data_IF_392870969334
#
_entry.id   IF_392870969334
#
_cell.length_a   1.000
_cell.length_b   1.000
_cell.length_c   1.000
_cell.angle_alpha   90.00
_cell.angle_beta   90.00
_cell.angle_gamma   90.00
#
_symmetry.space_group_name_H-M   'P 1'
#
loop_
_entity.id
_entity.type
_entity.pdbx_description
1 polymer ?
#
# COMPACT_ATOMS: atom_id res chain seq x y z
N UNK A 1 -1.44 9.42 -9.60
CA UNK A 1 -2.89 8.81 -10.61
C UNK A 1 -3.30 7.32 -9.75
N UNK A 2 -3.95 6.09 -10.25
CA UNK A 2 -4.54 5.24 -9.91
C UNK A 2 -4.41 4.38 -10.61
N UNK A 3 -4.45 2.92 -10.19
CA UNK A 3 -4.35 2.00 -10.86
C UNK A 3 -5.88 0.72 -10.95
N UNK A 4 -7.06 0.66 -12.27
CA UNK A 4 -8.16 -0.39 -11.35
C UNK A 4 -8.25 -1.38 -12.48
N UNK A 5 -8.35 -2.35 -12.68
CA UNK A 5 -8.65 -3.48 -13.38
C UNK A 5 -9.71 -4.78 -13.07
N UNK A 6 -10.87 -5.03 -13.54
CA UNK A 6 -11.80 -5.79 -13.23
C UNK A 6 -11.18 -7.46 -13.23
N UNK A 7 -10.47 -7.52 -14.45
CA UNK A 7 -10.58 -8.80 -15.06
C UNK A 7 -8.64 -8.98 -15.09
N UNK A 8 -7.84 -8.58 -13.88
CA UNK A 8 -6.67 -8.00 -13.66
C UNK A 8 -5.87 -9.66 -13.85
N UNK A 9 -5.22 -10.46 -14.79
CA UNK A 9 -4.50 -11.67 -14.67
C UNK A 9 -3.34 -11.26 -13.43
N UNK A 10 -3.10 -9.86 -13.03
CA UNK A 10 -1.82 -9.85 -12.08
C UNK A 10 -2.43 -8.76 -11.02
N UNK A 11 -1.89 -9.12 -10.15
CA UNK A 11 -2.16 -8.46 -8.57
C UNK A 11 -1.71 -6.29 -9.33
N UNK A 12 -1.99 -5.68 -8.36
CA UNK A 12 -2.00 -3.95 -8.59
C UNK A 12 -0.39 -3.93 -8.45
N UNK A 13 0.37 -4.69 -6.87
CA UNK A 13 1.48 -4.45 -6.94
C UNK A 13 2.29 -4.97 -8.14
N UNK A 14 1.90 -6.22 -8.67
CA UNK A 14 2.96 -6.51 -10.47
C UNK A 14 2.65 -5.44 -11.18
N UNK A 15 1.43 -5.04 -11.45
CA UNK A 15 0.95 -4.48 -12.69
C UNK A 15 1.87 -2.62 -12.49
N UNK A 16 1.37 -2.17 -11.33
CA UNK A 16 2.80 -0.79 -11.04
C UNK A 16 3.92 -0.95 -11.58
N UNK A 17 4.80 -2.04 -11.20
CA UNK A 17 6.10 -2.34 -11.55
C UNK A 17 6.05 -2.81 -13.17
N UNK A 18 5.52 -3.16 -14.12
CA UNK A 18 5.49 -3.76 -14.96
C UNK A 18 4.97 -2.45 -15.78
N UNK A 19 4.01 -1.86 -15.45
CA UNK A 19 2.64 -0.26 -16.80
C UNK A 19 3.31 0.78 -16.23
N UNK A 20 3.45 1.07 -14.70
CA UNK A 20 3.57 2.35 -14.54
C UNK A 20 4.88 2.75 -13.92
N UNK A 21 5.89 2.23 -14.08
CA UNK A 21 6.96 2.05 -13.42
C UNK A 21 8.24 1.06 -13.74
N UNK A 22 8.48 0.87 -14.96
CA UNK A 22 8.95 -0.12 -15.65
C UNK A 22 10.73 -0.15 -15.44
N UNK A 23 10.35 1.15 -15.62
CA UNK A 23 12.67 1.61 -15.35
C UNK A 23 12.57 3.00 -14.07
N UNK A 24 13.68 2.52 -13.62
CA UNK A 24 14.32 3.59 -12.84
C UNK A 24 15.73 4.15 -13.65
N UNK A 25 15.74 5.77 -13.34
CA UNK A 25 16.60 6.38 -14.04
C UNK A 25 17.62 6.59 -12.76
N UNK A 26 19.16 6.31 -12.65
CA UNK A 26 20.12 6.09 -11.70
C UNK A 26 20.36 7.30 -10.96
N UNK A 27 20.01 8.15 -11.89
CA UNK A 27 20.61 9.90 -11.46
C UNK A 27 19.39 9.92 -10.47
N UNK A 28 18.27 9.43 -10.63
CA UNK A 28 17.29 9.94 -9.62
C UNK A 28 16.66 9.57 -8.21
N UNK A 29 16.18 10.04 -7.81
CA UNK A 29 15.98 9.30 -6.54
C UNK A 29 13.96 9.16 -5.93
N UNK A 30 13.87 7.95 -6.26
CA UNK A 30 12.34 7.95 -6.38
C UNK A 30 11.45 7.54 -4.81
N UNK A 31 10.92 8.37 -4.23
CA UNK A 31 10.06 8.15 -2.99
C UNK A 31 9.16 7.63 -3.48
N UNK A 32 8.12 6.90 -3.99
CA UNK A 32 6.61 6.22 -4.04
C UNK A 32 5.69 5.67 -2.90
N UNK A 33 4.55 6.57 -2.74
CA UNK A 33 3.84 6.03 -2.00
C UNK A 33 2.38 5.41 -2.33
N UNK A 34 2.31 4.39 -1.89
CA UNK A 34 0.56 3.05 -2.31
C UNK A 34 0.24 3.54 -1.22
N UNK A 35 -1.28 3.93 -1.77
CA UNK A 35 -2.73 3.52 -0.83
C UNK A 35 -3.55 2.62 -1.64
N UNK A 36 -3.51 1.23 -0.70
CA UNK A 36 -3.96 0.07 -1.08
C UNK A 36 -5.52 -0.61 0.21
N UNK A 37 -6.16 -1.50 -0.55
CA UNK A 37 -7.31 -1.67 0.25
C UNK A 37 -6.37 -2.58 1.32
N UNK A 38 -5.50 -3.07 1.17
CA UNK A 38 -5.07 -4.68 1.60
C UNK A 38 -3.56 -4.29 1.74
N UNK A 39 -2.95 -5.48 2.71
CA UNK A 39 -1.21 -5.87 2.53
C UNK A 39 -1.47 -6.61 1.49
N UNK A 40 -0.22 -6.50 0.85
CA UNK A 40 0.63 -7.47 -0.29
C UNK A 40 0.10 -8.96 0.39
N UNK A 41 -0.22 -9.92 -0.69
CA UNK A 41 0.01 -11.48 -0.25
C UNK A 41 1.38 -11.53 -0.64
N UNK A 42 1.68 -12.83 -0.34
CA UNK A 42 3.07 -13.54 0.17
C UNK A 42 3.94 -13.19 -1.35
N UNK A 43 3.52 -13.65 -2.19
CA UNK A 43 4.15 -13.73 -3.76
C UNK A 43 4.17 -11.98 -3.56
N UNK A 44 3.29 -11.26 -3.59
CA UNK A 44 3.61 -9.69 -3.95
C UNK A 44 4.59 -9.04 -3.29
N UNK A 45 4.60 -9.19 -1.96
CA UNK A 45 5.21 -9.06 -0.83
C UNK A 45 7.25 -9.41 -1.35
N UNK A 46 7.06 -10.85 -2.12
CA UNK A 46 8.50 -10.98 -2.68
C UNK A 46 8.72 -10.50 -4.00
N UNK A 47 8.04 -10.18 -4.77
CA UNK A 47 8.12 -9.29 -6.15
C UNK A 47 8.92 -7.65 -5.57
N UNK A 48 7.89 -7.28 -4.57
CA UNK A 48 8.54 -6.07 -3.84
C UNK A 48 9.54 -5.85 -4.00
N UNK A 49 10.00 -6.81 -2.63
CA UNK A 49 11.44 -7.27 -2.17
C UNK A 49 12.27 -7.45 -3.02
N UNK A 50 12.31 -8.10 -4.27
CA UNK A 50 13.33 -7.69 -5.19
C UNK A 50 13.66 -6.75 -6.07
N UNK A 51 12.24 -6.35 -6.26
CA UNK A 51 12.40 -4.69 -6.76
C UNK A 51 13.29 -3.58 -5.89
N UNK A 52 13.08 -3.61 -4.92
CA UNK A 52 13.66 -2.77 -3.76
C UNK A 52 14.64 -3.43 -3.56
N UNK A 53 15.45 -4.49 -4.08
CA UNK A 53 16.77 -4.98 -3.52
C UNK A 53 17.43 -4.70 -5.30
N UNK A 54 17.01 -4.43 -6.11
CA UNK A 54 17.58 -3.98 -7.16
C UNK A 54 17.68 -2.82 -7.52
N UNK A 55 16.84 -1.65 -6.61
CA UNK A 55 16.44 -0.23 -7.13
C UNK A 55 17.11 0.75 -5.75
N UNK A 56 17.96 0.31 -5.78
CA UNK A 56 18.64 1.28 -4.24
C UNK A 56 18.09 2.73 -4.31
N UNK A 57 17.99 3.37 -5.39
CA UNK A 57 17.57 5.15 -5.11
C UNK A 57 15.99 4.83 -5.44
N UNK A 58 15.44 3.66 -4.66
CA UNK A 58 13.83 3.49 -4.83
C UNK A 58 13.49 3.87 -3.24
N UNK A 59 12.74 4.54 -3.01
CA UNK A 59 11.70 4.00 -1.29
C UNK A 59 10.42 3.81 -1.83
N UNK A 60 9.81 3.05 -0.75
CA UNK A 60 8.39 2.43 -0.65
C UNK A 60 8.00 2.76 -0.03
N UNK A 61 6.47 3.58 0.52
CA UNK A 61 5.68 3.33 1.50
C UNK A 61 4.51 2.89 1.11
N UNK A 62 4.10 2.01 1.82
CA UNK A 62 2.95 1.41 1.68
C UNK A 62 1.65 1.78 2.89
N UNK A 63 0.82 2.16 2.53
CA UNK A 63 -0.25 2.21 3.49
C UNK A 63 -1.56 1.58 3.32
N UNK A 64 -2.07 0.57 3.73
CA UNK A 64 -2.82 -0.15 3.49
C UNK A 64 -4.43 -0.07 4.69
N UNK A 65 -5.25 0.05 3.96
CA UNK A 65 -6.53 -0.34 4.92
C UNK A 65 -6.76 -1.40 6.09
N UNK A 66 -6.41 -2.50 5.76
CA UNK A 66 -6.04 -3.40 6.40
C UNK A 66 -5.10 -4.10 6.18
N UNK A 67 -5.10 -5.56 7.14
CA UNK A 67 -4.28 -6.60 7.02
C UNK A 67 -4.86 -7.39 6.13
N UNK A 68 -4.14 -8.21 4.82
CA UNK A 68 -4.81 -9.65 4.22
C UNK A 68 -3.81 -10.42 5.17
N UNK A 69 -4.91 -12.00 5.52
CA UNK A 69 -4.39 -12.72 5.97
C UNK A 69 -3.53 -12.83 7.06
N UNK A 70 -3.52 -11.85 7.81
CA UNK A 70 -2.69 -11.41 9.26
C UNK A 70 -2.28 -12.69 9.97
N UNK A 71 -3.24 -13.45 10.13
CA UNK A 71 -2.94 -14.64 11.17
C UNK A 71 -2.38 -15.97 10.23
N UNK A 72 -1.67 -15.44 9.16
CA UNK A 72 -0.86 -16.57 8.48
C UNK A 72 0.19 -16.69 8.80
N UNK A 73 1.17 -17.76 9.08
CA UNK A 73 2.88 -17.66 9.26
C UNK A 73 2.67 -17.24 8.28
N UNK A 74 3.38 -17.35 6.79
CA UNK A 74 3.49 -16.97 5.72
C UNK A 74 3.66 -15.52 5.28
N UNK A 75 2.23 -15.03 5.39
CA UNK A 75 2.10 -13.44 5.41
C UNK A 75 3.32 -12.90 6.68
N UNK A 76 2.83 -13.36 7.88
CA UNK A 76 3.67 -12.34 8.78
C UNK A 76 4.94 -12.09 8.33
N UNK A 77 5.91 -13.54 7.84
CA UNK A 77 6.95 -13.81 7.60
C UNK A 77 7.03 -12.67 6.36
N UNK A 78 6.08 -12.67 5.65
CA UNK A 78 6.55 -12.09 3.81
C UNK A 78 6.57 -10.14 4.77
N UNK A 79 5.72 -9.73 5.29
CA UNK A 79 5.42 -8.83 5.86
C UNK A 79 6.95 -8.33 6.23
N UNK A 80 7.82 -9.04 7.78
CA UNK A 80 8.87 -9.11 8.14
C UNK A 80 9.74 -9.14 7.18
N UNK A 81 9.71 -9.71 6.25
CA UNK A 81 11.35 -10.01 5.02
C UNK A 81 10.70 -8.38 3.80
N UNK A 82 9.65 -7.81 3.54
CA UNK A 82 9.34 -6.52 3.07
C UNK A 82 9.77 -5.38 4.14
N UNK A 83 9.37 -5.26 5.23
CA UNK A 83 10.36 -4.42 6.10
C UNK A 83 12.03 -4.72 6.05
N UNK A 84 12.63 -5.47 6.43
CA UNK A 84 14.01 -5.32 6.14
C UNK A 84 14.25 -5.00 4.90
N UNK A 85 13.44 -5.24 4.14
CA UNK A 85 13.93 -4.66 2.21
C UNK A 85 13.87 -2.94 2.33
N UNK A 86 13.48 -2.46 3.47
CA UNK A 86 13.27 -0.96 3.60
C UNK A 86 11.95 -0.69 3.00
N UNK A 87 11.46 -1.59 2.71
CA UNK A 87 9.62 -0.60 2.76
C UNK A 87 9.27 -0.73 3.87
N UNK A 88 8.40 0.93 4.38
CA UNK A 88 7.58 1.05 5.06
C UNK A 88 6.27 0.57 5.10
N UNK A 89 5.94 -0.05 5.57
CA UNK A 89 4.38 -0.76 5.64
C UNK A 89 3.55 0.01 6.89
N UNK A 90 2.42 0.78 6.90
CA UNK A 90 1.76 1.34 7.75
C UNK A 90 0.17 1.12 7.62
N UNK A 91 -0.85 1.22 8.24
CA UNK A 91 -2.25 1.09 8.33
C UNK A 91 -2.54 2.58 8.05
N UNK A 92 -3.07 2.57 6.99
CA UNK A 92 -4.28 4.28 6.51
C UNK A 92 -5.11 4.43 7.99
N UNK A 93 -4.79 5.64 8.31
CA UNK A 93 -5.61 6.02 9.39
C UNK A 93 -6.88 7.03 8.94
N UNK A 94 -7.87 7.74 9.79
CA UNK A 94 -9.21 7.94 8.81
C UNK A 94 -8.63 8.99 8.13
N UNK A 95 -7.41 10.26 8.46
CA UNK A 95 -7.05 11.53 7.60
C UNK A 95 -6.70 10.89 6.41
N UNK A 96 -5.52 9.33 6.05
CA UNK A 96 -5.48 9.04 4.59
C UNK A 96 -6.77 8.53 3.63
N UNK A 97 -7.56 8.01 4.69
CA UNK A 97 -9.01 8.04 3.72
C UNK A 97 -9.67 9.35 3.29
N UNK A 98 -9.43 10.45 3.82
CA UNK A 98 -9.93 11.69 3.84
C UNK A 98 -8.79 12.18 2.47
N UNK A 99 -7.64 12.13 2.70
CA UNK A 99 -6.79 12.28 1.73
C UNK A 99 -6.95 11.72 0.44
N UNK A 100 -7.07 10.24 0.39
CA UNK A 100 -7.39 9.83 -1.09
C UNK A 100 -8.75 9.96 -1.55
N UNK A 101 -10.15 10.40 -1.02
CA UNK A 101 -10.74 10.69 -1.68
C UNK A 101 -10.71 12.16 -2.37
N UNK A 102 -10.23 13.04 -1.24
CA UNK A 102 -10.08 14.51 -2.09
C UNK A 102 -9.34 14.59 -3.05
N UNK A 103 -8.29 13.74 -3.27
CA UNK A 103 -7.02 13.90 -4.14
C UNK A 103 -7.13 12.59 -5.38
N UNK A 104 -7.71 11.62 -5.34
CA UNK A 104 -8.13 10.38 -6.36
C UNK A 104 -9.38 10.22 -6.67
N UNK A 105 -10.58 10.64 -5.77
CA UNK A 105 -11.81 10.36 -6.35
C UNK A 105 -12.00 11.71 -7.18
N UNK A 106 -12.50 11.36 -8.40
CA UNK A 106 -13.44 13.05 -8.62
C UNK A 106 -14.74 12.91 -8.31
N UNK A 107 -14.84 15.15 -7.67
CA UNK A 107 -15.62 15.30 -6.85
C UNK A 107 -16.87 15.74 -7.99
N UNK A 108 -18.09 15.37 -8.02
CA UNK A 108 -19.27 15.63 -9.12
C UNK A 108 -18.95 17.35 -9.38
N UNK A 109 -19.41 17.99 -10.44
CA UNK A 109 -19.48 19.17 -11.01
C UNK A 109 -20.36 19.72 -9.75
N UNK A 110 -19.59 20.50 -9.33
CA UNK A 110 -20.77 21.90 -8.77
C UNK A 110 -20.93 21.61 -7.19
N UNK A 111 -19.94 20.73 -6.56
CA UNK A 111 -20.27 20.11 -4.73
C UNK A 111 -18.85 19.81 -4.77
N UNK A 112 -18.71 20.60 -3.89
CA UNK A 112 -17.45 20.45 -2.60
C UNK A 112 -17.89 19.43 -2.17
N UNK A 113 -17.73 17.96 -2.02
CA UNK A 113 -18.31 16.82 -0.68
C UNK A 113 -17.35 17.11 0.11
N UNK A 114 -17.59 17.79 1.56
CA UNK A 114 -16.90 16.70 2.73
C UNK A 114 -17.00 15.37 2.65
N UNK A 115 -15.52 14.35 3.26
CA UNK A 115 -15.46 13.68 3.83
C UNK A 115 -16.42 12.99 4.52
N UNK A 116 -17.02 12.42 4.78
CA UNK A 116 -18.32 11.03 5.51
C UNK A 116 -17.20 10.25 6.10
N UNK A 117 -16.37 10.21 7.50
CA UNK A 117 -16.15 9.14 7.27
C UNK A 117 -17.08 8.09 7.97
N UNK A 118 -16.87 6.55 7.96
CA UNK A 118 -17.75 5.30 8.41
C UNK A 118 -17.56 4.90 9.55
N UNK A 119 -18.32 4.34 10.11
CA UNK A 119 -18.86 4.23 11.99
C UNK A 119 -17.28 3.52 12.39
N UNK A 120 -16.74 2.71 11.95
CA UNK A 120 -15.46 1.65 12.51
C UNK A 120 -14.05 2.02 12.02
N UNK A 121 -14.00 3.57 10.92
CA UNK A 121 -13.00 3.58 10.71
C UNK A 121 -11.69 3.98 11.64
N UNK A 122 -12.00 3.98 12.58
CA UNK A 122 -11.05 4.78 13.62
C UNK A 122 -10.57 3.40 14.68
N UNK A 123 -11.56 2.50 14.75
CA UNK A 123 -11.38 1.03 15.39
C UNK A 123 -10.38 0.20 14.60
N UNK A 124 -10.74 0.23 12.91
CA UNK A 124 -10.15 -0.66 12.48
C UNK A 124 -8.53 0.00 12.38
N UNK A 125 -8.42 1.03 12.57
CA UNK A 125 -6.85 1.52 11.93
C UNK A 125 -5.93 1.03 13.34
N UNK A 126 -6.99 1.36 14.44
CA UNK A 126 -6.32 0.86 15.81
C UNK A 126 -6.29 -0.63 15.69
N UNK A 127 -6.87 -1.26 15.86
CA UNK A 127 -6.75 -2.55 15.21
C UNK A 127 -5.80 -3.25 14.49
N UNK A 128 -5.75 -2.84 13.37
CA UNK A 128 -5.07 -3.64 12.38
C UNK A 128 -3.47 -2.72 12.79
N UNK A 129 -3.40 -1.50 13.02
CA UNK A 129 -2.41 -1.04 13.56
C UNK A 129 -1.23 -1.85 14.74
N UNK A 130 -2.28 -2.03 15.88
CA UNK A 130 -1.67 -3.17 16.79
C UNK A 130 -1.01 -4.66 16.04
N UNK A 131 -2.01 -5.26 15.60
CA UNK A 131 -1.53 -6.41 15.25
C UNK A 131 0.03 -6.61 13.97
N UNK A 132 -0.06 -5.18 13.11
CA UNK A 132 1.22 -4.92 12.46
C UNK A 132 2.00 -4.62 13.12
N UNK A 133 2.29 -3.65 14.34
CA UNK A 133 3.49 -3.23 15.05
C UNK A 133 3.40 -4.43 15.88
N UNK A 134 3.01 -5.59 16.36
CA UNK A 134 3.17 -7.16 16.48
C UNK A 134 3.86 -7.87 15.89
N UNK A 135 3.34 -8.00 14.17
CA UNK A 135 3.90 -8.89 13.21
C UNK A 135 5.41 -7.92 13.31
N UNK A 136 5.57 -6.90 13.14
CA UNK A 136 6.62 -6.16 12.87
C UNK A 136 7.74 -5.87 13.74
N UNK A 137 7.73 -6.43 15.09
CA UNK A 137 8.43 -6.75 15.96
C UNK A 137 10.35 -7.06 15.60
#
# INVERSE_FOLDING_TARGET
>A
GYLEDEHAAAHAEEAFFNTILPAFDPALRYNVTWYVSSSPCAACADRITKTLSKTKNLRLLILVGRLFMWEEPEIQAALKKLKEAGCKLRIMKPQDFEYVWQNFVEQEEGESKAFQPWEDVQENFLYYEEKLADILK
#
